data_IF_039018926059
#
_entry.id   IF_039018926059
#
_cell.length_a   1.000
_cell.length_b   1.000
_cell.length_c   1.000
_cell.angle_alpha   90.00
_cell.angle_beta   90.00
_cell.angle_gamma   90.00
#
_symmetry.space_group_name_H-M   'P 1'
#
loop_
_entity.id
_entity.type
_entity.pdbx_description
1 polymer ?
#
# COMPACT_ATOMS: atom_id res chain seq x y z
N UNK A 1 5.50 -0.17 -9.59
CA UNK A 1 4.71 1.11 -10.88
C UNK A 1 4.70 -0.04 -12.06
N UNK A 2 3.01 -0.32 -11.65
CA UNK A 2 2.83 -1.36 -12.78
C UNK A 2 2.69 -0.48 -14.24
N UNK A 3 2.20 -0.84 -15.69
CA UNK A 3 2.24 -0.19 -16.25
C UNK A 3 1.15 0.92 -16.93
N UNK A 4 -0.28 0.75 -16.05
CA UNK A 4 -1.17 1.56 -15.80
C UNK A 4 -1.09 2.42 -15.13
N UNK A 5 -0.27 2.62 -13.79
CA UNK A 5 0.29 3.89 -13.08
C UNK A 5 1.09 5.00 -13.80
N UNK A 6 2.12 4.30 -14.62
CA UNK A 6 3.01 4.83 -15.63
C UNK A 6 2.32 5.46 -16.36
N UNK A 7 1.24 5.15 -17.48
CA UNK A 7 0.41 5.85 -18.17
C UNK A 7 -0.10 7.27 -17.36
N UNK A 8 -0.72 6.64 -16.25
CA UNK A 8 -1.61 7.31 -15.59
C UNK A 8 -1.01 9.22 -15.50
N UNK A 9 0.46 8.30 -15.04
CA UNK A 9 1.75 9.57 -14.42
C UNK A 9 2.23 10.59 -15.59
N UNK A 10 2.21 10.01 -17.15
CA UNK A 10 2.52 10.36 -18.45
C UNK A 10 1.72 11.29 -18.55
N UNK A 11 0.22 11.14 -18.87
CA UNK A 11 -0.92 12.04 -18.90
C UNK A 11 -1.42 13.29 -18.14
N UNK A 12 -0.83 12.95 -16.67
CA UNK A 12 -0.91 14.43 -15.69
C UNK A 12 0.28 14.81 -15.92
N UNK A 13 1.44 14.59 -16.44
CA UNK A 13 2.80 15.21 -16.75
C UNK A 13 2.45 15.86 -18.04
N UNK A 14 1.85 15.32 -19.03
CA UNK A 14 1.32 15.62 -20.07
C UNK A 14 0.01 17.06 -20.35
N UNK A 15 -0.55 16.66 -18.97
CA UNK A 15 -1.51 18.45 -19.04
C UNK A 15 -1.11 19.19 -18.07
N UNK A 16 -0.07 19.05 -18.01
CA UNK A 16 0.58 20.52 -17.13
C UNK A 16 1.97 20.87 -18.51
N UNK A 17 2.99 19.76 -18.73
CA UNK A 17 4.09 20.48 -19.44
C UNK A 17 3.12 20.51 -21.06
N UNK A 18 2.34 21.32 -20.70
CA UNK A 18 1.41 21.53 -22.18
C UNK A 18 2.60 22.09 -23.10
N UNK A 19 3.36 22.95 -23.03
CA UNK A 19 4.61 23.10 -23.83
C UNK A 19 5.37 22.09 -24.69
N UNK A 20 5.30 21.03 -24.35
CA UNK A 20 5.95 20.10 -24.22
C UNK A 20 7.58 20.10 -24.24
N UNK A 21 8.14 20.93 -22.73
CA UNK A 21 9.01 21.06 -22.72
C UNK A 21 10.27 20.11 -22.48
N UNK A 22 9.57 19.52 -21.68
CA UNK A 22 9.85 17.86 -20.88
C UNK A 22 10.06 18.35 -19.07
N UNK A 23 9.45 19.26 -19.04
CA UNK A 23 9.60 19.64 -17.55
C UNK A 23 8.41 20.60 -17.00
N UNK A 24 8.02 19.94 -15.78
CA UNK A 24 7.04 20.88 -14.53
C UNK A 24 7.63 22.17 -14.03
N UNK A 25 6.85 23.19 -13.70
CA UNK A 25 7.26 23.93 -12.78
C UNK A 25 7.01 23.56 -11.46
N UNK A 26 7.55 23.51 -10.48
CA UNK A 26 7.54 22.98 -8.81
C UNK A 26 6.40 24.01 -8.23
N UNK A 27 6.01 24.49 -8.74
CA UNK A 27 4.99 25.76 -8.24
C UNK A 27 3.55 25.42 -8.94
N UNK A 28 3.79 24.42 -9.65
CA UNK A 28 2.43 23.79 -10.47
C UNK A 28 1.64 22.41 -9.09
N UNK A 29 2.51 21.94 -8.45
CA UNK A 29 2.63 20.55 -7.92
C UNK A 29 1.46 20.58 -7.01
N UNK A 30 1.39 21.51 -6.16
CA UNK A 30 -0.41 21.74 -6.06
C UNK A 30 -1.46 21.68 -6.52
N UNK A 31 -1.58 22.06 -7.62
CA UNK A 31 -2.65 21.87 -8.49
C UNK A 31 -2.48 20.68 -9.16
N UNK A 32 -1.77 19.75 -8.95
CA UNK A 32 -1.38 18.45 -9.95
C UNK A 32 -2.15 17.27 -8.97
N UNK A 33 -1.38 17.56 -7.33
CA UNK A 33 -2.39 16.40 -6.73
C UNK A 33 -3.73 17.04 -6.36
N UNK A 34 -3.96 18.12 -6.75
CA UNK A 34 -5.29 18.89 -6.04
C UNK A 34 -5.92 18.09 -7.03
N UNK A 35 -5.83 18.15 -8.43
CA UNK A 35 -6.44 17.48 -9.70
C UNK A 35 -6.61 16.18 -9.75
N UNK A 36 -5.58 15.08 -8.87
CA UNK A 36 -5.60 13.92 -8.75
C UNK A 36 -6.33 13.54 -7.71
N UNK A 37 -7.29 14.56 -6.82
CA UNK A 37 -8.17 14.48 -5.79
C UNK A 37 -7.41 13.57 -4.22
N UNK A 38 -5.92 13.77 -4.24
CA UNK A 38 -5.28 13.21 -3.26
C UNK A 38 -5.26 14.33 -2.18
N UNK A 39 -5.52 14.19 -1.27
CA UNK A 39 -4.91 14.89 0.05
C UNK A 39 -3.67 14.86 0.54
N UNK A 40 -3.20 16.12 0.64
CA UNK A 40 -1.65 16.00 1.00
C UNK A 40 -1.21 16.90 1.67
N UNK A 41 -0.13 16.85 2.73
CA UNK A 41 0.22 18.26 2.84
C UNK A 41 1.31 19.08 2.50
N UNK A 42 1.34 20.54 3.03
CA UNK A 42 1.55 21.33 1.70
C UNK A 42 3.23 21.26 2.14
N UNK A 43 3.38 21.00 3.84
CA UNK A 43 5.04 21.34 4.56
C UNK A 43 5.65 19.92 3.61
N UNK A 44 5.24 18.74 3.30
CA UNK A 44 5.76 17.52 3.55
C UNK A 44 5.60 17.49 1.51
N UNK A 45 5.47 18.08 1.31
CA UNK A 45 5.21 18.35 -0.65
C UNK A 45 6.25 19.41 -0.46
N UNK A 46 6.59 20.39 0.04
CA UNK A 46 7.58 21.47 -0.04
C UNK A 46 9.22 20.86 0.36
N UNK A 47 8.82 19.78 1.04
CA UNK A 47 9.98 19.27 1.74
C UNK A 47 10.36 18.43 0.61
N UNK A 48 9.57 17.39 0.07
CA UNK A 48 10.26 16.79 -1.28
C UNK A 48 10.39 17.10 -2.30
N UNK A 49 10.09 18.38 -3.02
CA UNK A 49 10.42 19.12 -4.04
C UNK A 49 11.40 19.35 -3.48
N UNK A 50 11.90 19.93 -2.44
CA UNK A 50 12.93 20.66 -2.17
C UNK A 50 14.48 19.00 -2.01
N UNK A 51 13.86 17.92 -2.00
CA UNK A 51 14.90 17.02 -1.93
C UNK A 51 15.29 16.31 -3.22
N UNK A 52 14.38 16.90 -3.92
CA UNK A 52 14.29 16.22 -5.34
C UNK A 52 14.79 17.68 -6.37
N UNK A 53 14.22 18.85 -5.98
CA UNK A 53 15.12 19.77 -7.01
C UNK A 53 16.13 20.87 -6.01
N UNK A 54 17.43 19.86 -5.34
CA UNK A 54 18.10 20.13 -4.95
C UNK A 54 19.27 21.66 -5.12
N UNK A 55 18.90 21.19 -6.29
CA UNK A 55 19.51 22.41 -7.52
C UNK A 55 18.73 23.69 -7.56
N UNK A 56 17.52 23.90 -7.05
CA UNK A 56 16.51 25.27 -7.30
C UNK A 56 16.64 25.51 -8.75
N UNK A 57 16.57 24.37 -9.55
CA UNK A 57 15.72 24.94 -11.00
C UNK A 57 14.71 25.37 -11.07
N UNK A 58 13.71 25.26 -10.23
CA UNK A 58 12.61 25.76 -10.12
C UNK A 58 11.65 24.45 -11.05
N UNK A 59 12.02 24.25 -11.51
CA UNK A 59 11.47 22.49 -12.38
C UNK A 59 11.98 21.02 -12.59
N UNK A 60 11.10 20.66 -12.82
CA UNK A 60 11.61 18.72 -12.44
C UNK A 60 11.02 18.55 -13.97
N UNK A 61 11.89 17.56 -14.03
CA UNK A 61 11.58 16.60 -15.39
C UNK A 61 10.93 15.51 -15.31
N UNK A 62 10.32 14.63 -15.83
CA UNK A 62 9.67 13.37 -15.93
C UNK A 62 9.97 12.34 -14.89
N UNK A 63 11.04 11.80 -14.62
CA UNK A 63 11.89 11.41 -13.88
C UNK A 63 11.37 11.88 -11.90
N UNK A 64 11.72 12.99 -11.88
CA UNK A 64 11.76 13.41 -10.77
C UNK A 64 10.43 14.20 -10.20
N UNK A 65 9.30 14.45 -11.92
CA UNK A 65 8.20 14.44 -11.19
C UNK A 65 6.94 12.96 -10.16
N UNK A 66 7.98 11.84 -11.13
CA UNK A 66 7.19 10.37 -10.85
C UNK A 66 8.02 10.54 -8.61
N UNK A 67 9.32 10.92 -9.03
CA UNK A 67 9.93 11.05 -7.75
C UNK A 67 9.28 11.86 -6.13
N UNK A 68 8.45 12.71 -6.97
CA UNK A 68 7.76 13.50 -5.86
C UNK A 68 6.49 13.14 -6.01
N UNK A 69 5.49 12.49 -6.70
CA UNK A 69 4.41 12.28 -7.02
C UNK A 69 4.16 10.84 -6.43
N UNK A 70 4.86 9.88 -6.34
CA UNK A 70 4.84 9.10 -5.71
C UNK A 70 4.75 7.96 -4.36
N UNK A 71 5.45 9.24 -3.46
CA UNK A 71 5.35 9.32 -2.36
C UNK A 71 3.72 9.55 -1.81
N UNK A 72 3.36 10.18 -2.89
CA UNK A 72 1.43 11.23 -2.76
C UNK A 72 0.79 10.21 -3.64
N UNK A 73 0.66 8.85 -4.10
CA UNK A 73 0.19 8.50 -5.14
C UNK A 73 0.33 6.51 -4.41
N UNK A 74 1.23 6.52 -4.12
CA UNK A 74 1.34 5.18 -2.89
C UNK A 74 0.31 5.66 -1.96
N UNK A 75 -0.75 5.60 -2.24
CA UNK A 75 -2.11 5.34 -1.71
C UNK A 75 -1.94 4.47 -0.70
N UNK A 76 -2.49 4.58 0.25
CA UNK A 76 -2.59 3.18 1.65
C UNK A 76 -3.20 2.41 1.17
N UNK A 77 -3.04 1.42 -0.23
CA UNK A 77 -3.22 0.28 -0.23
C UNK A 77 -2.34 -0.89 0.45
N UNK A 78 -0.91 -0.32 0.96
CA UNK A 78 0.29 -1.09 1.47
C UNK A 78 -0.43 -0.87 3.10
N UNK A 79 -0.54 0.46 3.35
CA UNK A 79 -1.15 0.81 4.82
C UNK A 79 -2.49 0.81 5.36
N UNK A 80 -3.26 0.90 4.65
CA UNK A 80 -4.99 0.65 4.25
C UNK A 80 -5.21 -0.75 4.75
N UNK A 81 -4.77 -1.36 3.82
CA UNK A 81 -4.69 -3.39 3.65
C UNK A 81 -4.04 -3.72 4.83
N UNK A 82 -2.86 -3.33 5.21
CA UNK A 82 -1.98 -3.53 6.51
C UNK A 82 -3.02 -3.31 7.87
N UNK A 83 -3.95 -2.04 8.03
CA UNK A 83 -4.38 -1.71 9.07
C UNK A 83 -6.23 -2.31 9.01
N UNK A 84 -6.47 -2.82 7.63
CA UNK A 84 -7.83 -3.54 7.68
C UNK A 84 -7.31 -4.73 8.06
N UNK A 85 -6.48 -5.95 7.63
CA UNK A 85 -5.70 -6.93 8.01
C UNK A 85 -5.61 -7.04 9.56
N UNK A 86 -5.14 -5.68 10.45
CA UNK A 86 -4.69 -5.60 12.04
C UNK A 86 -5.96 -5.45 12.79
N UNK A 87 -6.83 -4.90 12.18
CA UNK A 87 -8.38 -5.15 12.78
C UNK A 87 -9.26 -6.41 12.50
N UNK A 88 -8.88 -6.99 11.32
CA UNK A 88 -9.31 -8.32 10.75
C UNK A 88 -8.47 -9.48 12.08
N UNK A 89 -7.55 -9.11 12.29
CA UNK A 89 -6.55 -9.90 13.04
C UNK A 89 -7.03 -9.90 14.83
N UNK A 90 -6.78 -8.04 15.21
CA UNK A 90 -7.80 -8.00 16.94
C UNK A 90 -8.87 -8.96 16.75
N UNK A 91 -9.80 -8.79 15.71
CA UNK A 91 -11.04 -9.15 15.98
C UNK A 91 -10.81 -11.05 16.09
N UNK A 92 -10.02 -11.74 15.49
CA UNK A 92 -9.82 -13.04 15.73
C UNK A 92 -8.63 -13.53 16.79
N UNK A 93 -7.62 -12.45 17.08
CA UNK A 93 -6.89 -12.04 18.07
C UNK A 93 -8.29 -11.86 19.59
N UNK A 94 -8.75 -13.18 20.49
CA UNK A 94 -9.92 -12.88 21.54
C UNK A 94 -8.64 -12.98 22.81
N UNK A 95 -7.49 -12.88 22.84
CA UNK A 95 -6.64 -13.07 23.60
C UNK A 95 -6.33 -11.45 23.83
N UNK A 96 -5.99 -10.62 22.79
CA UNK A 96 -4.68 -9.80 22.97
C UNK A 96 -3.52 -10.02 23.05
N UNK A 97 -3.12 -11.16 22.88
CA UNK A 97 -1.95 -11.70 23.20
C UNK A 97 -0.89 -11.56 21.85
N UNK A 98 -1.27 -11.36 20.76
CA UNK A 98 -0.85 -10.87 19.31
C UNK A 98 -0.44 -11.53 18.38
N UNK A 99 -1.38 -12.96 18.49
CA UNK A 99 -1.09 -14.08 18.20
C UNK A 99 -2.63 -14.76 18.13
N UNK A 100 -3.01 -15.50 16.54
CA UNK A 100 -4.07 -16.41 16.49
C UNK A 100 -3.88 -17.94 16.69
N UNK A 101 -4.27 -18.65 17.48
CA UNK A 101 -4.44 -20.02 17.89
C UNK A 101 -4.73 -20.66 16.57
N UNK A 102 -3.94 -21.54 16.25
CA UNK A 102 -4.91 -22.58 15.00
C UNK A 102 -5.72 -22.80 14.65
N UNK A 103 -6.49 -23.66 16.22
CA UNK A 103 -8.20 -23.85 16.43
C UNK A 103 -8.72 -22.10 16.13
N UNK A 104 -8.33 -21.28 16.59
CA UNK A 104 -9.17 -19.79 16.32
C UNK A 104 -9.42 -19.34 14.49
N UNK A 105 -8.11 -19.66 13.76
CA UNK A 105 -7.77 -19.96 12.53
C UNK A 105 -8.81 -20.64 11.98
N UNK A 106 -8.55 -21.87 12.45
CA UNK A 106 -9.42 -22.98 12.09
C UNK A 106 -11.09 -22.82 11.97
N UNK A 107 -11.57 -22.71 13.18
CA UNK A 107 -12.52 -21.50 13.47
C UNK A 107 -13.37 -21.14 11.88
N UNK A 108 -12.33 -19.76 11.80
CA UNK A 108 -12.55 -18.72 11.00
C UNK A 108 -12.69 -19.14 9.33
N UNK A 109 -11.54 -20.25 9.24
CA UNK A 109 -11.79 -20.54 7.70
C UNK A 109 -12.77 -21.19 7.37
N UNK A 110 -13.42 -22.20 8.44
CA UNK A 110 -14.44 -22.87 8.16
C UNK A 110 -16.40 -21.56 8.38
N UNK A 111 -15.97 -20.66 9.09
CA UNK A 111 -17.08 -19.98 8.66
C UNK A 111 -17.07 -18.94 7.48
N UNK A 112 -15.60 -18.80 6.60
CA UNK A 112 -15.28 -18.53 5.60
C UNK A 112 -15.75 -18.80 4.40
N UNK A 113 -15.25 -20.44 4.29
CA UNK A 113 -15.69 -21.71 3.37
C UNK A 113 -16.20 -22.59 4.17
N UNK A 114 -17.84 -22.81 4.28
CA UNK A 114 -18.19 -23.90 4.72
C UNK A 114 -18.01 -25.28 4.06
N UNK A 115 -17.28 -25.40 3.29
CA UNK A 115 -17.08 -26.68 2.54
C UNK A 115 -15.59 -27.07 2.75
N UNK A 116 -14.95 -26.48 3.46
CA UNK A 116 -13.81 -27.36 3.64
C UNK A 116 -13.72 -28.55 4.81
N UNK A 117 -13.62 -29.57 4.18
CA UNK A 117 -13.52 -30.37 5.47
C UNK A 117 -12.27 -29.78 6.41
N UNK A 118 -12.30 -30.74 7.65
CA UNK A 118 -11.17 -30.74 8.57
C UNK A 118 -9.81 -31.05 8.31
N UNK A 119 -9.99 -31.92 7.60
CA UNK A 119 -8.46 -32.32 6.84
C UNK A 119 -7.94 -31.19 5.84
N UNK A 120 -8.88 -30.32 4.83
CA UNK A 120 -8.56 -29.39 4.19
C UNK A 120 -8.06 -28.48 5.15
N UNK A 121 -8.38 -27.72 6.06
CA UNK A 121 -8.33 -27.24 6.99
C UNK A 121 -7.20 -27.41 7.69
N UNK A 122 -7.02 -28.13 8.18
CA UNK A 122 -5.99 -28.87 9.08
C UNK A 122 -4.62 -28.35 7.81
N UNK A 123 -4.24 -29.10 6.63
CA UNK A 123 -3.73 -29.24 5.67
C UNK A 123 -3.15 -27.33 5.30
N UNK A 124 -4.16 -26.19 5.34
CA UNK A 124 -3.97 -24.71 5.37
C UNK A 124 -3.11 -24.54 6.39
N UNK A 125 -3.71 -25.16 7.68
CA UNK A 125 -3.00 -24.35 8.76
C UNK A 125 -1.43 -25.14 9.16
N UNK A 126 -1.41 -26.14 8.41
CA UNK A 126 -0.27 -26.70 8.29
C UNK A 126 0.81 -25.89 7.27
N UNK A 127 0.14 -25.62 6.45
CA UNK A 127 0.92 -24.56 5.69
C UNK A 127 1.26 -23.21 6.06
N UNK A 128 0.42 -22.34 6.96
CA UNK A 128 0.58 -21.25 7.50
C UNK A 128 1.48 -21.20 8.31
N UNK A 129 1.36 -22.51 9.37
CA UNK A 129 2.04 -23.18 11.00
C UNK A 129 3.70 -22.82 10.32
N UNK A 130 4.27 -22.64 9.49
CA UNK A 130 5.57 -23.16 8.60
C UNK A 130 6.64 -23.35 10.12
N UNK A 131 6.60 -22.53 11.41
CA UNK A 131 7.65 -22.38 12.29
C UNK A 131 6.92 -23.77 13.31
N UNK A 132 5.60 -24.22 13.08
CA UNK A 132 4.99 -24.98 14.22
C UNK A 132 5.25 -24.52 15.69
N UNK A 133 5.15 -23.34 15.77
CA UNK A 133 4.35 -23.11 17.35
C UNK A 133 2.81 -22.87 17.42
N UNK A 134 1.78 -23.70 16.57
CA UNK A 134 0.64 -23.57 17.25
C UNK A 134 -0.21 -22.05 16.96
N UNK A 135 0.49 -21.42 16.94
CA UNK A 135 0.10 -20.42 16.59
C UNK A 135 0.36 -19.63 15.77
N UNK A 136 -0.30 -18.42 14.95
CA UNK A 136 -0.36 -17.79 13.54
C UNK A 136 -0.10 -16.64 14.10
N UNK A 137 1.12 -15.40 13.73
CA UNK A 137 1.32 -14.80 14.21
C UNK A 137 0.91 -13.19 13.16
N UNK A 138 1.39 -12.33 13.36
CA UNK A 138 0.79 -10.95 12.09
C UNK A 138 1.06 -10.84 10.97
N UNK A 139 2.68 -11.57 10.88
CA UNK A 139 3.53 -11.37 9.56
C UNK A 139 3.17 -12.45 8.62
N UNK A 140 2.55 -13.71 9.64
CA UNK A 140 1.97 -14.98 9.01
C UNK A 140 0.68 -15.08 8.31
N UNK A 141 -0.03 -14.29 8.94
CA UNK A 141 -1.84 -14.02 8.78
C UNK A 141 -1.65 -12.69 7.17
N UNK A 142 -0.86 -11.99 7.74
CA UNK A 142 -0.40 -11.29 6.15
C UNK A 142 0.49 -12.09 5.09
N UNK A 143 1.60 -12.73 4.97
CA UNK A 143 1.79 -13.46 3.91
C UNK A 143 0.31 -14.67 3.63
N UNK A 144 0.04 -14.93 4.53
CA UNK A 144 -1.40 -15.68 4.13
C UNK A 144 -2.69 -15.16 3.14
N UNK A 145 -2.37 -14.17 3.24
CA UNK A 145 -4.09 -12.66 2.67
C UNK A 145 -3.11 -12.22 1.93
N UNK A 146 -1.87 -11.94 1.86
CA UNK A 146 -1.21 -11.07 0.51
C UNK A 146 -0.95 -12.35 -0.75
N UNK A 147 -0.26 -13.38 -0.19
CA UNK A 147 0.00 -14.32 -1.35
C UNK A 147 -0.96 -15.12 -2.28
#
# INVERSE_FOLDING_TARGET
MDDDQIATMRKVFAMFDQAKTGFVETNKFVNILNTLGQNFDEDDLSAKIEEVDSEKEGKVNFDQFIAIVLPFMEDDDDEAMHEELKEAFRLYDKGGDGYITTKVLKEILKELDNKLSDTDLDGIIDEIDEDGSGTVDFDEFMEMMTG
#
